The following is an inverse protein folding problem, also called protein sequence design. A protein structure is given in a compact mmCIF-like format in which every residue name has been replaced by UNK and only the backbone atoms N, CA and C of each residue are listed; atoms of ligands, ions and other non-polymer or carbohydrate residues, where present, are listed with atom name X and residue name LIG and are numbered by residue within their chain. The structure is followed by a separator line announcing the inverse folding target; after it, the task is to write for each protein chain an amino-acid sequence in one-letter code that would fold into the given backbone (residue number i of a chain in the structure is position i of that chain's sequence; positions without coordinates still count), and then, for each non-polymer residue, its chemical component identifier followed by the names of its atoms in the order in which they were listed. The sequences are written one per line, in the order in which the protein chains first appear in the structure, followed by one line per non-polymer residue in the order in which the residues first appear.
data_IF_857149556507
#
_entry.id   IF_857149556507
#
_cell.length_a   1.000
_cell.length_b   1.000
_cell.length_c   1.000
_cell.angle_alpha   90.00
_cell.angle_beta   90.00
_cell.angle_gamma   90.00
#
_symmetry.space_group_name_H-M   'P 1'
#
loop_
_entity.id
_entity.type
_entity.pdbx_description
1 polymer ?
#
# COMPACT_ATOMS: atom_id res chain seq x y z
N UNK A 1 78.72 16.25 -38.83
CA UNK A 1 78.18 17.28 -40.53
C UNK A 1 76.99 16.68 -41.18
N UNK A 2 75.91 16.70 -41.03
CA UNK A 2 75.41 18.49 -41.40
C UNK A 2 74.00 18.17 -41.05
N UNK A 3 73.28 18.94 -39.86
CA UNK A 3 71.89 19.61 -40.20
C UNK A 3 70.50 18.82 -40.92
N UNK A 4 69.72 18.24 -40.22
CA UNK A 4 68.25 20.16 -40.77
C UNK A 4 67.24 19.44 -39.68
N UNK A 5 67.19 20.58 -38.81
CA UNK A 5 65.74 21.13 -38.49
C UNK A 5 64.20 20.57 -39.38
N UNK A 6 63.14 20.13 -38.19
CA UNK A 6 61.88 21.56 -38.15
C UNK A 6 60.97 20.57 -37.53
N UNK A 7 60.35 21.61 -36.50
CA UNK A 7 58.98 21.29 -35.53
C UNK A 7 57.90 20.13 -36.39
N UNK A 8 57.45 19.68 -35.86
CA UNK A 8 56.30 19.10 -36.31
C UNK A 8 54.86 18.91 -35.41
N UNK A 9 53.99 20.00 -34.81
CA UNK A 9 53.29 20.07 -33.83
C UNK A 9 51.73 19.26 -34.62
N UNK A 10 51.69 17.98 -34.20
CA UNK A 10 50.74 16.79 -33.48
C UNK A 10 49.75 17.38 -32.50
N UNK A 11 48.77 18.25 -33.54
CA UNK A 11 47.93 18.01 -32.87
C UNK A 11 46.92 16.77 -32.90
N UNK A 12 46.60 16.05 -31.99
CA UNK A 12 45.63 14.66 -32.28
C UNK A 12 45.05 15.00 -30.77
N UNK A 13 43.70 15.97 -31.05
CA UNK A 13 42.16 14.90 -30.57
C UNK A 13 42.43 14.47 -29.11
N UNK A 14 42.03 15.37 -28.34
CA UNK A 14 41.05 15.31 -27.04
C UNK A 14 39.98 15.15 -26.94
N UNK A 15 39.61 13.80 -27.39
CA UNK A 15 38.39 13.07 -27.72
C UNK A 15 37.43 13.75 -26.82
N UNK A 16 36.22 14.26 -27.08
CA UNK A 16 35.41 14.75 -25.46
C UNK A 16 35.16 13.31 -24.69
N UNK A 17 34.98 13.61 -23.52
CA UNK A 17 34.82 12.58 -22.80
C UNK A 17 33.31 12.53 -22.84
N UNK A 18 32.98 11.85 -23.72
CA UNK A 18 31.59 11.37 -24.08
C UNK A 18 30.73 10.42 -22.71
N UNK A 19 30.40 10.95 -21.38
CA UNK A 19 29.62 9.95 -20.81
C UNK A 19 28.80 9.16 -21.26
N UNK A 20 29.16 7.59 -21.52
CA UNK A 20 28.45 6.53 -21.94
C UNK A 20 27.29 6.24 -20.87
N UNK A 21 26.42 6.78 -21.08
CA UNK A 21 25.19 6.14 -20.79
C UNK A 21 24.82 4.75 -21.00
N UNK A 22 24.62 4.12 -20.58
CA UNK A 22 24.32 2.93 -20.90
C UNK A 22 22.92 3.01 -21.79
N UNK A 23 23.11 2.54 -23.09
CA UNK A 23 21.79 2.57 -23.89
C UNK A 23 20.63 1.90 -23.90
N UNK A 24 19.54 2.15 -22.99
CA UNK A 24 17.73 1.84 -22.92
C UNK A 24 18.19 0.97 -23.51
N UNK A 25 17.68 -0.07 -23.71
CA UNK A 25 17.70 -1.57 -24.69
C UNK A 25 16.62 -1.14 -25.11
N UNK A 26 16.06 -0.37 -25.99
CA UNK A 26 14.73 -0.71 -26.62
C UNK A 26 14.29 -2.09 -27.02
N UNK A 27 13.18 -2.46 -25.99
CA UNK A 27 13.13 -3.90 -25.61
C UNK A 27 12.22 -4.21 -24.54
N UNK A 28 13.15 -4.23 -23.41
CA UNK A 28 12.67 -4.14 -21.94
C UNK A 28 10.89 -3.78 -21.76
N UNK A 29 10.30 -4.24 -22.05
CA UNK A 29 8.76 -3.73 -21.27
C UNK A 29 8.99 -3.04 -20.31
N UNK A 30 8.66 -1.32 -20.37
CA UNK A 30 8.44 -0.36 -19.68
C UNK A 30 7.65 -1.40 -18.36
N UNK A 31 8.31 -1.30 -17.34
CA UNK A 31 7.67 -1.99 -15.92
C UNK A 31 7.06 -1.35 -15.48
N UNK A 32 5.74 -1.68 -15.75
CA UNK A 32 4.36 -1.23 -16.11
C UNK A 32 4.33 -1.04 -14.10
N UNK A 33 4.31 0.16 -13.58
CA UNK A 33 4.53 0.59 -12.34
C UNK A 33 3.26 0.57 -11.86
N UNK A 34 2.36 -0.49 -11.62
CA UNK A 34 1.02 -0.92 -10.47
C UNK A 34 1.23 -0.33 -9.65
N UNK A 35 0.22 0.88 -9.53
CA UNK A 35 0.23 1.51 -8.13
C UNK A 35 -0.81 0.21 -6.78
N UNK A 36 -0.54 0.62 -5.77
CA UNK A 36 -0.82 -0.16 -4.64
C UNK A 36 -2.44 -0.27 -4.46
N UNK A 37 -3.15 0.54 -5.59
CA UNK A 37 -4.78 0.48 -5.84
C UNK A 37 -5.00 -0.60 -6.64
N UNK A 38 -4.06 -0.76 -7.59
CA UNK A 38 -4.19 -1.61 -8.75
C UNK A 38 -5.14 -3.04 -8.45
N UNK A 39 -5.95 -3.10 -8.94
CA UNK A 39 -6.65 -4.59 -8.98
C UNK A 39 -5.71 -5.79 -9.32
N UNK A 40 -4.37 -5.38 -10.02
CA UNK A 40 -3.58 -6.67 -10.47
C UNK A 40 -2.46 -6.32 -9.01
N UNK A 41 -2.83 -5.78 -7.96
CA UNK A 41 -1.62 -5.89 -7.38
C UNK A 41 -2.30 -6.49 -5.28
N UNK A 42 -2.04 -7.61 -5.05
CA UNK A 42 -2.23 -7.88 -3.85
C UNK A 42 -1.06 -8.07 -2.71
N UNK A 43 -1.50 -7.93 -1.57
CA UNK A 43 -0.74 -7.97 -0.42
C UNK A 43 -1.09 -9.24 0.61
N UNK A 44 0.38 -10.08 0.97
CA UNK A 44 0.54 -11.11 2.15
C UNK A 44 0.54 -10.98 3.15
N UNK A 45 -0.05 -11.89 4.18
CA UNK A 45 -0.36 -11.33 5.31
C UNK A 45 0.55 -10.44 6.08
N UNK A 46 2.14 -10.95 6.16
CA UNK A 46 2.87 -9.65 7.15
C UNK A 46 2.75 -8.43 6.70
N UNK A 47 2.39 -7.79 5.10
CA UNK A 47 2.56 -6.66 4.92
C UNK A 47 1.10 -6.04 4.93
N UNK A 48 -0.11 -6.85 4.84
CA UNK A 48 -1.33 -6.42 5.51
C UNK A 48 -1.41 -5.92 6.73
N UNK A 49 -0.56 -7.39 7.83
CA UNK A 49 -0.53 -7.00 9.41
C UNK A 49 0.14 -5.00 9.37
N UNK A 50 1.72 -5.31 8.78
CA UNK A 50 2.31 -4.11 9.20
C UNK A 50 1.53 -2.79 8.57
N UNK A 51 1.38 -3.12 7.48
CA UNK A 51 0.25 -1.51 6.62
C UNK A 51 -0.56 -1.12 7.52
N UNK A 52 -1.60 -2.40 7.55
CA UNK A 52 -2.49 -1.74 8.93
C UNK A 52 -2.27 -1.45 10.40
N UNK A 53 -0.96 -1.91 11.09
CA UNK A 53 -0.96 -1.78 12.26
C UNK A 53 -1.27 -2.81 13.28
N UNK A 54 -2.04 -4.09 12.48
CA UNK A 54 -2.54 -4.89 13.37
C UNK A 54 -1.73 -6.39 13.32
N UNK A 55 -1.46 -7.58 14.65
CA UNK A 55 -1.25 -8.41 14.83
C UNK A 55 -1.37 -9.35 13.59
N UNK A 56 -0.85 -10.32 13.26
CA UNK A 56 -0.59 -11.93 12.92
C UNK A 56 -2.34 -12.59 13.58
N UNK A 57 -2.51 -12.45 14.19
CA UNK A 57 -3.53 -13.06 14.98
C UNK A 57 -4.95 -11.91 15.17
N UNK A 58 -4.66 -11.14 15.31
CA UNK A 58 -6.07 -10.23 14.71
C UNK A 58 -6.54 -10.36 13.28
N UNK A 59 -5.52 -10.39 12.58
CA UNK A 59 -5.73 -10.78 11.07
C UNK A 59 -6.14 -12.41 10.73
N UNK A 60 -5.77 -13.17 11.44
CA UNK A 60 -6.14 -14.88 11.33
C UNK A 60 -8.15 -14.82 11.80
N UNK A 61 -7.96 -14.38 13.10
CA UNK A 61 -9.43 -14.19 14.00
C UNK A 61 -10.32 -13.50 13.14
N UNK A 62 -9.91 -12.10 12.49
CA UNK A 62 -11.37 -11.35 11.48
C UNK A 62 -11.16 -11.90 10.32
N UNK A 63 -10.45 -12.93 9.69
CA UNK A 63 -10.73 -13.01 8.29
C UNK A 63 -11.41 -14.52 8.99
N UNK A 64 -11.15 -15.22 9.89
CA UNK A 64 -11.96 -17.07 10.12
C UNK A 64 -13.21 -16.62 10.94
N UNK A 65 -13.41 -15.08 11.23
CA UNK A 65 -14.81 -15.03 12.04
C UNK A 65 -15.66 -14.00 10.89
N UNK A 66 -15.54 -14.00 9.13
CA UNK A 66 -15.63 -13.47 8.41
C UNK A 66 -15.83 -11.71 8.68
N UNK A 67 -15.41 -11.12 9.54
CA UNK A 67 -15.34 -9.97 9.84
C UNK A 67 -14.58 -8.99 8.59
N UNK A 68 -13.28 -9.61 8.41
CA UNK A 68 -12.95 -9.24 7.06
C UNK A 68 -11.74 -10.81 6.46
N UNK A 69 -12.29 -10.94 5.26
CA UNK A 69 -11.29 -12.05 4.20
C UNK A 69 -10.32 -11.35 3.76
N UNK A 70 -9.94 -12.21 2.78
CA UNK A 70 -9.15 -11.16 1.28
C UNK A 70 -9.73 -11.90 0.49
N UNK A 71 -10.00 -10.38 -0.25
CA UNK A 71 -10.70 -10.32 -1.86
C UNK A 71 -9.98 -10.98 -2.67
N UNK A 72 -8.66 -10.82 -2.90
CA UNK A 72 -8.05 -11.39 -3.98
C UNK A 72 -7.60 -12.45 -4.07
N UNK A 73 -7.52 -13.38 -3.02
CA UNK A 73 -7.25 -14.40 -3.02
C UNK A 73 -7.30 -15.23 -1.57
N UNK A 74 -8.53 -16.07 -1.45
CA UNK A 74 -8.63 -17.04 -0.14
C UNK A 74 -7.47 -18.13 -0.34
N UNK A 75 -7.79 -18.67 0.98
CA UNK A 75 -6.74 -19.79 1.22
C UNK A 75 -7.05 -21.00 0.81
N UNK A 76 -7.34 -20.94 -0.18
CA UNK A 76 -8.26 -22.14 -0.63
C UNK A 76 -7.77 -22.38 -2.33
N UNK A 77 -7.06 -23.21 -2.85
CA UNK A 77 -6.60 -24.46 -1.75
C UNK A 77 -5.81 -24.38 -1.06
N UNK A 78 -5.30 -25.34 -0.26
CA UNK A 78 -4.13 -25.60 0.81
C UNK A 78 -3.58 -25.25 0.65
N UNK A 79 -2.34 -24.61 -0.36
CA UNK A 79 -1.65 -24.01 -0.78
C UNK A 79 -1.07 -22.85 -1.12
N UNK A 80 -2.28 -22.24 -1.01
CA UNK A 80 -2.61 -20.59 -1.71
C UNK A 80 -2.60 -20.08 -0.89
N UNK A 81 -1.63 -18.88 -0.85
CA UNK A 81 -1.02 -18.04 -0.03
C UNK A 81 -2.47 -16.98 0.38
N UNK A 82 -3.07 -16.49 1.05
CA UNK A 82 -3.72 -15.37 1.40
C UNK A 82 -3.52 -14.18 0.40
N UNK A 83 -4.23 -13.23 -0.21
CA UNK A 83 -3.69 -11.69 -0.97
C UNK A 83 -5.14 -11.09 -0.49
N UNK A 84 -4.48 -10.27 0.23
CA UNK A 84 -5.32 -8.95 0.53
C UNK A 84 -5.71 -7.62 -0.54
N UNK A 85 -6.16 -7.31 -0.66
CA UNK A 85 -6.49 -6.02 -1.61
C UNK A 85 -5.65 -4.57 -1.20
N UNK A 86 -5.67 -3.44 -2.00
CA UNK A 86 -5.36 -2.47 -0.71
C UNK A 86 -7.00 -1.78 -0.04
N UNK A 87 -8.23 -2.31 -0.50
CA UNK A 87 -9.06 -2.06 0.37
C UNK A 87 -9.34 -2.66 1.27
N UNK A 88 -8.93 -4.10 1.37
CA UNK A 88 -8.92 -4.61 2.47
C UNK A 88 -7.87 -4.15 3.22
N UNK A 89 -6.89 -3.99 3.25
CA UNK A 89 -6.04 -3.06 4.47
C UNK A 89 -6.47 -2.11 4.75
N UNK A 90 -7.13 -1.32 3.89
CA UNK A 90 -7.93 -0.18 4.16
C UNK A 90 -8.69 -0.14 5.41
N UNK A 91 -9.70 -1.14 4.74
CA UNK A 91 -11.03 -1.65 5.79
C UNK A 91 -10.16 -2.33 7.25
N UNK A 92 -9.31 -2.91 7.42
CA UNK A 92 -8.34 -4.00 8.41
C UNK A 92 -7.89 -2.30 9.22
N UNK A 93 -7.77 -1.36 8.55
CA UNK A 93 -6.51 -0.07 9.07
C UNK A 93 -7.59 0.54 9.94
N UNK A 94 -9.17 0.85 8.99
CA UNK A 94 -10.59 1.26 10.00
C UNK A 94 -10.92 0.33 11.07
N UNK A 95 -10.99 -0.93 10.56
CA UNK A 95 -11.50 -1.78 12.39
C UNK A 95 -10.69 -1.64 13.33
N UNK A 96 -9.23 -1.56 12.98
CA UNK A 96 -8.18 -0.92 14.26
C UNK A 96 -8.51 -0.09 14.75
N UNK A 97 -8.42 1.24 13.87
CA UNK A 97 -8.77 2.84 14.95
C UNK A 97 -10.24 2.64 15.70
N UNK A 98 -11.51 1.83 14.84
CA UNK A 98 -12.41 1.62 15.69
C UNK A 98 -12.42 0.82 16.76
N UNK A 99 -11.52 -0.35 16.82
CA UNK A 99 -12.02 -0.90 18.06
C UNK A 99 -10.72 -0.05 19.16
N UNK A 100 -9.82 0.09 18.75
CA UNK A 100 -8.83 0.81 19.75
C UNK A 100 -9.46 2.38 20.58
N UNK A 101 -11.14 2.77 19.98
CA UNK A 101 -11.40 3.56 20.48
C UNK A 101 -13.03 3.26 21.16
N UNK A 102 -12.69 1.86 21.44
CA UNK A 102 -13.51 1.24 21.95
C UNK A 102 -14.86 1.15 21.20
N UNK A 103 -15.33 1.70 19.72
CA UNK A 103 -16.28 1.06 19.53
C UNK A 103 -16.86 -0.46 19.45
N UNK A 104 -17.88 -0.82 19.94
CA UNK A 104 -17.90 -2.23 19.69
C UNK A 104 -17.84 -3.23 18.03
N UNK A 105 -17.78 -4.64 18.68
CA UNK A 105 -17.94 -5.10 16.88
C UNK A 105 -18.99 -5.52 16.25
N UNK A 106 -19.81 -5.63 17.04
CA UNK A 106 -20.90 -5.47 16.34
C UNK A 106 -21.33 -4.24 15.85
N UNK A 107 -21.01 -2.72 15.97
CA UNK A 107 -21.19 -1.53 15.20
C UNK A 107 -19.98 -1.59 13.87
N UNK A 108 -18.88 -2.26 14.38
CA UNK A 108 -17.81 -2.41 13.12
C UNK A 108 -18.49 -3.13 12.19
N UNK A 109 -19.42 -4.21 12.35
CA UNK A 109 -19.44 -5.17 11.53
C UNK A 109 -20.15 -4.82 10.43
N UNK A 110 -21.31 -3.42 11.13
CA UNK A 110 -22.19 -2.80 10.61
C UNK A 110 -21.16 -1.47 9.32
N UNK A 111 -20.58 -1.11 10.23
CA UNK A 111 -19.62 0.11 9.43
C UNK A 111 -18.43 -0.41 8.17
N UNK A 112 -17.96 -1.81 8.80
CA UNK A 112 -17.29 -2.57 7.54
C UNK A 112 -18.42 -3.17 6.10
N UNK A 113 -19.56 -3.56 6.89
CA UNK A 113 -20.15 -3.94 5.35
C UNK A 113 -20.62 -2.41 4.74
N UNK A 114 -20.99 -1.49 5.51
CA UNK A 114 -21.29 -0.35 4.18
C UNK A 114 -20.17 0.21 3.62
N UNK A 115 -18.90 0.03 4.40
CA UNK A 115 -17.90 0.17 3.91
C UNK A 115 -17.48 -0.52 2.40
N UNK A 116 -17.96 -1.54 2.20
CA UNK A 116 -17.57 -2.86 1.00
C UNK A 116 -18.42 -2.46 0.41
N UNK A 117 -19.61 -1.72 0.07
CA UNK A 117 -20.59 -1.31 -1.12
C UNK A 117 -20.24 0.27 -1.43
N UNK A 118 -19.40 0.71 -1.39
CA UNK A 118 -18.78 2.38 -1.67
C UNK A 118 -17.92 1.93 -2.22
N UNK A 119 -18.18 3.00 -3.56
CA UNK A 119 -16.75 2.91 -4.66
C UNK A 119 -15.66 4.03 -3.83
N UNK A 120 -14.74 3.77 -5.11
CA UNK A 120 -12.98 4.00 -4.05
C UNK A 120 -13.18 5.09 -3.98
N UNK A 121 -13.53 6.26 -5.32
CA UNK A 121 -13.75 7.74 -5.39
C UNK A 121 -14.47 8.01 -4.17
N UNK A 122 -15.52 7.44 -3.91
CA UNK A 122 -16.51 8.19 -2.01
C UNK A 122 -15.91 7.96 -1.32
N UNK A 123 -15.04 7.01 -0.78
CA UNK A 123 -14.44 6.74 0.25
C UNK A 123 -13.73 7.61 0.72
N UNK A 124 -12.82 8.51 -0.18
CA UNK A 124 -11.88 9.28 0.51
C UNK A 124 -12.58 10.96 0.76
N UNK A 125 -13.67 10.78 -0.02
CA UNK A 125 -14.79 12.35 1.01
C UNK A 125 -15.29 11.57 2.27
N UNK A 126 -14.98 10.49 2.54
CA UNK A 126 -15.66 9.92 3.72
C UNK A 126 -14.89 10.08 4.84
N UNK A 127 -15.83 10.89 5.93
CA UNK A 127 -15.20 10.69 7.68
C UNK A 127 -16.24 9.54 8.39
N UNK A 128 -16.03 9.16 9.20
CA UNK A 128 -16.72 7.88 10.08
C UNK A 128 -16.85 8.87 11.51
N UNK A 129 -17.58 8.98 11.84
CA UNK A 129 -18.21 9.31 13.42
C UNK A 129 -18.45 8.74 14.33
N UNK A 130 -17.83 7.74 15.39
CA UNK A 130 -18.88 7.30 16.36
C UNK A 130 -18.59 7.84 17.84
N UNK A 131 -19.99 8.09 18.28
CA UNK A 131 -19.96 7.72 19.80
C UNK A 131 -19.52 6.55 20.88
N UNK A 132 -19.34 5.61 20.53
CA UNK A 132 -19.05 4.09 20.68
C UNK A 132 -20.39 3.42 20.75
N UNK A 133 -21.32 3.91 20.67
CA UNK A 133 -22.34 3.39 20.29
C UNK A 133 -23.06 3.20 18.53
N UNK A 134 -23.12 3.77 18.40
CA UNK A 134 -23.08 4.08 16.73
C UNK A 134 -22.19 4.57 15.82
N UNK A 135 -22.17 4.16 14.51
CA UNK A 135 -21.24 4.85 13.37
C UNK A 135 -21.60 5.49 12.79
N UNK A 136 -21.28 6.96 12.20
CA UNK A 136 -21.63 7.30 11.20
C UNK A 136 -21.03 7.96 10.20
N UNK A 137 -21.67 7.92 9.04
CA UNK A 137 -21.12 8.14 8.06
C UNK A 137 -21.03 9.45 7.75
N UNK A 138 -20.06 10.17 7.36
CA UNK A 138 -20.44 11.59 6.88
C UNK A 138 -19.69 12.06 5.59
N UNK A 139 -20.57 13.13 4.64
CA UNK A 139 -19.68 13.35 3.29
C UNK A 139 -19.56 14.53 3.37
N UNK A 140 -20.09 15.36 4.23
CA UNK A 140 -20.04 16.87 4.54
C UNK A 140 -19.44 17.88 5.94
N UNK A 141 -18.86 18.82 5.84
CA UNK A 141 -18.51 19.09 7.24
C UNK A 141 -19.44 19.52 8.54
N UNK A 142 -20.90 20.16 7.39
CA UNK A 142 -21.87 20.32 8.38
C UNK A 142 -22.72 19.33 9.01
N UNK A 143 -22.78 17.91 7.86
CA UNK A 143 -22.96 16.99 9.20
C UNK A 143 -22.50 16.19 9.89
N UNK A 144 -21.12 16.32 10.18
CA UNK A 144 -20.09 16.57 11.66
C UNK A 144 -20.51 17.66 12.64
N UNK A 145 -20.56 18.87 12.32
CA UNK A 145 -21.12 20.11 13.27
C UNK A 145 -22.61 19.31 13.62
N UNK A 146 -23.47 18.68 12.68
CA UNK A 146 -24.92 18.80 13.59
C UNK A 146 -24.47 17.67 14.33
N UNK A 147 -23.43 16.44 14.15
CA UNK A 147 -23.56 15.32 14.94
C UNK A 147 -22.85 15.80 16.60
N UNK A 148 -21.69 17.14 16.44
CA UNK A 148 -21.42 17.59 17.66
C UNK A 148 -22.07 18.42 18.49
N UNK A 149 -23.43 19.01 17.96
CA UNK A 149 -24.36 20.09 18.21
C UNK A 149 -25.24 19.30 19.31
N UNK A 150 -25.09 17.92 19.38
CA UNK A 150 -25.62 17.16 20.52
C UNK A 150 -25.07 17.26 22.13
N UNK A 151 -24.13 17.76 22.06
CA UNK A 151 -23.54 17.75 23.30
C UNK A 151 -22.43 16.52 23.47
N UNK A 152 -22.64 15.58 22.58
CA UNK A 152 -21.86 13.96 22.64
C UNK A 152 -20.19 14.33 22.10
N UNK A 153 -19.68 13.30 22.97
CA UNK A 153 -18.04 13.52 22.51
C UNK A 153 -18.45 12.29 21.75
N UNK A 154 -17.83 12.83 20.41
CA UNK A 154 -17.35 11.86 19.08
C UNK A 154 -16.48 12.14 19.14
N UNK A 155 -15.73 10.50 18.38
CA UNK A 155 -14.34 10.63 17.48
C UNK A 155 -14.29 9.90 16.13
N UNK A 156 -13.75 10.87 15.52
CA UNK A 156 -13.50 10.95 13.53
C UNK A 156 -12.60 10.21 13.11
N UNK A 157 -12.44 9.56 11.96
CA UNK A 157 -11.80 8.91 11.36
C UNK A 157 -12.25 9.52 9.93
N UNK A 158 -11.33 10.12 9.63
CA UNK A 158 -11.17 10.96 8.07
C UNK A 158 -10.71 9.87 6.86
N UNK A 159 -11.29 8.84 6.06
CA UNK A 159 -10.97 7.72 5.62
C UNK A 159 -10.08 8.02 4.39
N UNK A 160 -10.08 8.85 3.77
CA UNK A 160 -9.36 9.73 2.45
C UNK A 160 -7.97 9.95 3.54
N UNK A 161 -7.57 10.54 4.45
CA UNK A 161 -6.57 10.49 5.43
C UNK A 161 -6.01 9.15 5.06
N UNK A 162 -6.83 8.45 6.07
CA UNK A 162 -5.81 6.76 6.06
C UNK A 162 -5.75 6.11 4.88
N UNK A 163 -6.58 6.45 3.98
CA UNK A 163 -6.17 6.11 2.12
C UNK A 163 -4.95 6.50 1.69
N UNK A 164 -4.87 7.69 1.97
CA UNK A 164 -3.36 8.50 1.34
C UNK A 164 -2.08 8.28 2.49
N UNK A 165 -2.53 7.96 3.44
CA UNK A 165 -1.16 7.70 4.10
C UNK A 165 -1.36 5.66 3.46
N UNK A 166 -1.96 5.00 3.61
CA UNK A 166 -1.98 3.89 3.25
C UNK A 166 -1.20 3.42 1.82
N UNK A 167 -1.67 4.37 1.33
CA UNK A 167 -1.11 4.86 -0.13
C UNK A 167 0.57 4.88 -0.14
N UNK A 168 0.89 5.60 0.39
CA UNK A 168 2.15 5.92 0.78
C UNK A 168 3.05 4.62 1.60
N UNK A 169 2.65 3.98 2.37
CA UNK A 169 3.14 2.84 3.23
C UNK A 169 3.39 1.44 2.57
N UNK A 170 2.30 1.35 1.75
CA UNK A 170 2.34 0.16 0.50
C UNK A 170 3.34 0.59 -0.65
N UNK A 171 3.73 1.35 -1.34
CA UNK A 171 4.27 1.61 -2.27
C UNK A 171 5.56 1.44 -1.85
N UNK A 172 6.01 1.55 -0.21
CA UNK A 172 7.45 0.95 0.06
C UNK A 172 7.25 -0.81 0.42
N UNK A 173 6.54 -1.22 0.39
CA UNK A 173 6.19 -2.66 0.97
C UNK A 173 6.06 -3.83 -0.18
N UNK A 174 6.42 -5.19 0.34
CA UNK A 174 6.38 -6.18 -0.86
C UNK A 174 4.87 -6.35 -1.51
N UNK A 175 4.38 -6.41 -2.64
CA UNK A 175 3.55 -7.17 -2.90
C UNK A 175 3.51 -8.13 -4.10
N UNK A 176 2.36 -8.71 -4.62
CA UNK A 176 2.51 -9.79 -5.60
C UNK A 176 1.61 -9.49 -6.61
N UNK A 177 1.96 -9.43 -7.70
CA UNK A 177 0.87 -9.50 -8.96
C UNK A 177 0.31 -10.76 -8.93
N UNK A 178 -1.06 -10.25 -9.20
CA UNK A 178 -2.71 -11.17 -9.05
C UNK A 178 -2.84 -12.09 -10.60
N UNK A 179 -2.22 -11.69 -11.34
CA UNK A 179 -2.10 -12.21 -12.87
C UNK A 179 -0.54 -12.97 -12.92
N UNK A 180 0.04 -12.91 -12.68
CA UNK A 180 1.28 -13.39 -12.71
C UNK A 180 2.33 -14.39 -11.84
N UNK A 181 1.92 -13.97 -10.16
CA UNK A 181 2.33 -14.15 -8.95
C UNK A 181 3.51 -13.79 -8.85
N UNK A 182 4.08 -12.88 -9.68
CA UNK A 182 5.35 -12.05 -9.65
C UNK A 182 5.65 -11.18 -8.30
N UNK A 183 6.45 -11.03 -7.37
CA UNK A 183 6.32 -10.39 -6.17
C UNK A 183 7.00 -9.05 -6.84
N UNK A 184 6.20 -8.24 -6.43
CA UNK A 184 6.18 -6.71 -6.49
C UNK A 184 7.27 -6.10 -5.39
N UNK A 185 8.66 -6.11 -5.57
CA UNK A 185 9.75 -5.72 -4.64
C UNK A 185 9.57 -4.57 -3.93
N UNK A 186 9.21 -3.82 -2.81
CA UNK A 186 8.97 -3.02 -2.15
C UNK A 186 10.64 -2.37 -1.64
N UNK A 187 11.05 -1.11 -1.89
CA UNK A 187 12.12 -0.39 -1.08
C UNK A 187 11.87 -0.18 0.51
N UNK A 188 11.59 -1.15 0.75
CA UNK A 188 12.05 -1.23 2.70
C UNK A 188 13.43 -1.07 3.18
N UNK A 189 13.56 -0.11 3.83
CA UNK A 189 15.29 -0.39 4.68
C UNK A 189 15.22 -1.34 5.63
N UNK A 190 13.96 -1.91 6.28
CA UNK A 190 13.80 -2.59 7.63
C UNK A 190 13.78 -4.35 7.12
N UNK A 191 14.07 -4.56 6.08
CA UNK A 191 14.34 -5.70 5.31
C UNK A 191 15.26 -6.78 5.03
N UNK A 192 16.20 -6.05 6.22
CA UNK A 192 17.65 -7.12 6.05
C UNK A 192 16.63 -8.58 6.08
N UNK A 193 15.97 -9.59 6.52
CA UNK A 193 15.75 -11.00 6.35
C UNK A 193 15.44 -11.23 5.28
N UNK A 194 14.46 -10.59 4.53
CA UNK A 194 14.49 -11.09 3.40
C UNK A 194 14.96 -11.02 2.25
N UNK A 195 16.32 -10.12 2.30
CA UNK A 195 17.47 -10.17 1.22
C UNK A 195 18.49 -11.26 1.79
N UNK A 196 18.41 -11.71 3.24
CA UNK A 196 18.95 -12.21 3.43
C UNK A 196 18.81 -14.06 3.36
N UNK A 197 17.38 -14.28 2.76
CA UNK A 197 16.69 -15.43 2.13
C UNK A 197 16.92 -15.43 0.79
N UNK A 198 17.05 -14.36 0.35
CA UNK A 198 17.37 -14.50 -1.61
C UNK A 198 18.68 -14.74 -1.65
N UNK A 199 19.40 -14.45 -1.10
CA UNK A 199 21.24 -14.42 -1.25
C UNK A 199 21.40 -16.00 -0.63
N UNK A 200 20.79 -16.74 -0.21
CA UNK A 200 20.91 -18.24 0.27
C UNK A 200 20.12 -19.77 -0.11
N UNK A 201 19.54 -19.09 -1.41
CA UNK A 201 19.27 -20.23 -2.45
C UNK A 201 20.29 -19.59 -3.35
#
# INVERSE_FOLDING_TARGET
MLERTRDGAGAESELPRVSRFPAVQAGQPAIERLTPTSALVGYRGPTACAAAGITYRQLDYWARTGLLEPSVRTAYPANSQRLYSFRDILLLKIVKKLLDTGVSLQNIRVAVSHLRGTEAEDLTGLTLMSDGATVYECTSPQQVVDLLKGGQGVFGIAVGAVWRELETALSRLHAERTDTGETLVGQDPGDELAQRRNRAG
#
